data_IF_936555274114
#
_entry.id   IF_936555274114
#
_cell.length_a   1.000
_cell.length_b   1.000
_cell.length_c   1.000
_cell.angle_alpha   90.00
_cell.angle_beta   90.00
_cell.angle_gamma   90.00
#
_symmetry.space_group_name_H-M   'P 1'
#
loop_
_entity.id
_entity.type
_entity.pdbx_description
1 polymer ?
#
# COMPACT_ATOMS: atom_id res chain seq x y z
N UNK A 1 -17.66 -11.57 -6.32
CA UNK A 1 -15.88 -12.21 -5.71
C UNK A 1 -14.32 -11.95 -6.06
N UNK A 2 -14.44 -11.96 -7.48
CA UNK A 2 -13.54 -11.91 -8.24
C UNK A 2 -12.82 -10.32 -8.16
N UNK A 3 -13.39 -9.32 -8.13
CA UNK A 3 -12.88 -8.26 -8.62
C UNK A 3 -11.88 -7.94 -6.74
N UNK A 4 -12.65 -8.70 -5.45
CA UNK A 4 -12.02 -8.46 -4.36
C UNK A 4 -11.07 -9.31 -4.15
N UNK A 5 -11.46 -10.72 -4.86
CA UNK A 5 -9.87 -11.04 -4.30
C UNK A 5 -8.49 -10.34 -5.58
N UNK A 6 -8.99 -10.23 -6.67
CA UNK A 6 -7.67 -9.50 -7.44
C UNK A 6 -7.22 -8.46 -6.71
N UNK A 7 -8.35 -7.25 -5.96
CA UNK A 7 -7.65 -6.38 -5.15
C UNK A 7 -6.74 -6.86 -4.55
N UNK A 8 -6.90 -8.15 -3.27
CA UNK A 8 -6.29 -8.61 -2.26
C UNK A 8 -4.57 -8.75 -3.03
N UNK A 9 -4.66 -9.36 -4.02
CA UNK A 9 -3.09 -10.03 -4.53
C UNK A 9 -2.40 -8.38 -4.92
N UNK A 10 -3.26 -7.39 -5.54
CA UNK A 10 -2.51 -6.01 -6.02
C UNK A 10 -2.20 -5.24 -4.41
N UNK A 11 -2.49 -5.25 -3.53
CA UNK A 11 -2.34 -4.65 -2.21
C UNK A 11 -1.39 -5.99 -1.70
N UNK A 12 -1.48 -7.00 -1.59
CA UNK A 12 0.07 -7.92 -1.26
C UNK A 12 1.27 -7.89 -2.57
N UNK A 13 1.53 -7.11 -3.44
CA UNK A 13 2.12 -7.24 -4.44
C UNK A 13 3.08 -6.00 -3.97
N UNK A 14 2.23 -4.98 -3.43
CA UNK A 14 2.30 -3.73 -2.47
C UNK A 14 2.04 -2.75 -3.72
N UNK A 15 1.00 -2.93 -4.72
CA UNK A 15 0.19 -1.33 -4.91
C UNK A 15 -0.84 -0.70 -4.10
N UNK A 16 0.03 0.65 -4.43
CA UNK A 16 -0.78 1.83 -3.40
C UNK A 16 -2.51 1.32 -3.40
N UNK A 17 -2.95 1.87 -2.82
CA UNK A 17 -4.21 1.27 -2.05
C UNK A 17 -5.36 2.01 -2.63
N UNK A 18 -5.37 2.83 -3.82
CA UNK A 18 -5.59 4.39 -4.61
C UNK A 18 -5.88 3.84 -5.72
N UNK A 19 -5.04 2.58 -6.23
CA UNK A 19 -5.35 1.79 -7.37
C UNK A 19 -6.34 0.38 -7.15
N UNK A 20 -6.08 -0.10 -6.05
CA UNK A 20 -7.55 -0.74 -6.08
C UNK A 20 -8.82 0.12 -6.18
N UNK A 21 -8.44 0.84 -5.08
CA UNK A 21 -9.47 2.14 -4.59
C UNK A 21 -10.53 2.22 -5.78
N UNK A 22 -9.63 2.87 -6.60
CA UNK A 22 -10.69 2.87 -8.05
C UNK A 22 -10.90 2.20 -8.90
N UNK A 23 -10.42 1.35 -9.14
CA UNK A 23 -10.66 -0.03 -9.61
C UNK A 23 -12.73 -0.55 -9.19
N UNK A 24 -12.38 -0.54 -7.57
CA UNK A 24 -13.70 -0.98 -7.00
C UNK A 24 -14.66 0.01 -7.09
N UNK A 25 -14.69 1.57 -7.43
CA UNK A 25 -15.01 2.11 -7.48
C UNK A 25 -15.64 2.53 -6.37
N UNK A 26 -14.61 2.81 -5.29
CA UNK A 26 -14.83 3.12 -3.74
C UNK A 26 -15.29 4.97 -4.35
N UNK A 27 -15.66 5.66 -3.53
CA UNK A 27 -15.50 7.22 -3.08
C UNK A 27 -13.95 7.60 -2.24
N UNK A 28 -14.05 6.71 -1.98
CA UNK A 28 -12.29 7.08 -0.90
C UNK A 28 -12.00 6.25 -0.82
N UNK A 29 -10.21 6.03 -1.05
CA UNK A 29 -9.35 4.88 -0.58
C UNK A 29 -9.15 4.54 0.58
N UNK A 30 -9.90 5.56 1.61
CA UNK A 30 -9.86 5.18 3.18
C UNK A 30 -10.91 4.05 3.58
N UNK A 31 -12.25 3.34 2.75
CA UNK A 31 -13.13 2.27 2.07
C UNK A 31 -11.64 1.41 2.23
N UNK A 32 -11.01 1.19 1.18
CA UNK A 32 -9.91 -0.06 0.89
C UNK A 32 -8.78 0.13 2.07
N UNK A 33 -8.79 0.97 2.52
CA UNK A 33 -7.64 0.96 3.43
C UNK A 33 -8.24 0.03 4.87
N UNK A 34 -9.57 0.60 5.27
CA UNK A 34 -10.13 0.35 6.55
C UNK A 34 -10.65 -1.61 6.11
N UNK A 35 -11.05 -2.00 4.77
CA UNK A 35 -10.93 -3.48 4.92
C UNK A 35 -10.11 -4.15 4.34
N UNK A 36 -8.82 -3.40 3.91
CA UNK A 36 -7.75 -4.18 3.14
C UNK A 36 -6.29 -4.32 3.40
N UNK A 37 -5.96 -3.45 5.36
CA UNK A 37 -4.89 -2.86 5.45
C UNK A 37 -4.30 -4.42 6.36
N UNK A 38 -4.62 -5.13 6.53
CA UNK A 38 -4.04 -6.55 6.95
C UNK A 38 -3.65 -7.36 5.75
N UNK A 39 -3.65 -7.12 4.67
CA UNK A 39 -2.76 -7.35 3.35
C UNK A 39 -1.54 -6.69 2.82
N UNK A 40 -1.38 -5.78 4.28
CA UNK A 40 -0.07 -4.41 3.92
C UNK A 40 0.77 -4.81 5.20
N UNK A 41 1.18 -5.54 5.81
CA UNK A 41 2.06 -5.83 6.55
C UNK A 41 3.42 -5.12 6.70
N UNK A 42 3.80 -4.87 5.61
CA UNK A 42 4.59 -4.25 5.34
C UNK A 42 4.81 -2.91 4.68
N UNK A 43 3.76 -2.38 4.61
CA UNK A 43 3.51 -1.10 4.19
C UNK A 43 4.29 0.25 5.01
N UNK A 44 5.30 0.73 4.16
CA UNK A 44 5.91 1.62 4.99
C UNK A 44 7.61 0.99 5.21
N UNK A 45 7.91 -0.38 5.08
CA UNK A 45 9.20 -1.43 5.08
C UNK A 45 10.32 -0.21 3.96
N UNK A 46 9.43 0.04 2.97
CA UNK A 46 10.26 0.81 1.76
C UNK A 46 10.97 2.18 2.31
N UNK A 47 9.60 2.57 2.59
CA UNK A 47 9.65 4.45 3.17
C UNK A 47 10.75 4.51 4.64
N UNK A 48 11.14 3.34 5.13
CA UNK A 48 11.66 3.16 6.65
C UNK A 48 13.50 3.01 6.01
N UNK A 49 13.62 1.62 4.93
CA UNK A 49 14.95 1.80 4.35
C UNK A 49 15.29 2.97 3.49
N UNK A 50 14.33 3.81 3.00
CA UNK A 50 15.06 4.97 2.38
C UNK A 50 15.24 6.46 3.48
N UNK A 51 14.45 6.48 4.47
CA UNK A 51 14.86 6.94 5.34
C UNK A 51 16.05 6.80 6.05
N UNK A 52 16.24 5.68 6.30
CA UNK A 52 17.59 4.82 7.10
C UNK A 52 18.63 5.74 6.04
N UNK A 53 18.84 5.07 4.46
CA UNK A 53 19.63 5.31 3.55
C UNK A 53 19.68 7.11 3.69
N UNK A 54 19.50 8.08 4.41
CA UNK A 54 19.32 9.79 4.02
C UNK A 54 19.73 9.52 5.16
N UNK A 55 19.50 9.37 6.36
CA UNK A 55 19.85 9.26 7.81
C UNK A 55 21.44 8.84 8.44
N UNK A 56 21.87 7.41 7.22
CA UNK A 56 23.40 7.10 6.86
C UNK A 56 23.77 8.42 6.25
N UNK A 57 23.29 8.14 5.49
CA UNK A 57 24.40 9.22 3.90
C UNK A 57 25.08 10.21 5.03
N UNK A 58 26.21 10.77 4.45
CA UNK A 58 27.35 12.02 5.11
C UNK A 58 26.10 13.28 4.67
N UNK A 59 25.68 14.10 5.53
CA UNK A 59 25.51 15.51 5.41
C UNK A 59 26.60 15.73 5.01
N UNK A 60 26.44 16.19 3.74
CA UNK A 60 27.52 16.49 2.73
C UNK A 60 27.23 18.69 3.20
#
# INVERSE_FOLDING_TARGET
>A
MLRHTHASFMLEAGEPVVTPARWLGHSSPAVTLGYYAHFMPEAGSKGRTALDGLLEAPRR
#
